data_IF_200570885494
#
_entry.id   IF_200570885494
#
_cell.length_a   1.000
_cell.length_b   1.000
_cell.length_c   1.000
_cell.angle_alpha   90.00
_cell.angle_beta   90.00
_cell.angle_gamma   90.00
#
_symmetry.space_group_name_H-M   'P 1'
#
loop_
_entity.id
_entity.type
_entity.pdbx_description
1 polymer ?
#
# COMPACT_ATOMS: atom_id res chain seq x y z
N UNK A 1 4.81 8.59 -15.71
CA UNK A 1 5.27 7.12 -15.05
C UNK A 1 6.51 6.04 -15.99
N UNK A 2 7.03 6.10 -15.38
CA UNK A 2 7.76 4.72 -16.33
C UNK A 2 7.22 3.13 -16.10
N UNK A 3 8.14 2.60 -16.66
CA UNK A 3 7.12 0.42 -16.53
C UNK A 3 7.75 -0.06 -15.15
N UNK A 4 8.97 0.78 -14.64
CA UNK A 4 9.22 -0.09 -13.41
C UNK A 4 8.56 0.57 -11.99
N UNK A 5 8.10 1.81 -12.15
CA UNK A 5 7.73 2.08 -10.87
C UNK A 5 6.05 1.18 -11.16
N UNK A 6 5.43 1.18 -11.80
CA UNK A 6 4.23 0.10 -12.17
C UNK A 6 4.43 -0.96 -11.58
N UNK A 7 5.48 -1.50 -11.57
CA UNK A 7 5.67 -2.71 -10.83
C UNK A 7 5.82 -2.60 -9.32
N UNK A 8 6.56 -1.92 -9.03
CA UNK A 8 6.86 -1.01 -7.65
C UNK A 8 5.69 -1.06 -6.89
N UNK A 9 4.78 -0.42 -7.57
CA UNK A 9 2.94 -0.43 -6.79
C UNK A 9 2.28 -1.29 -7.33
N UNK A 10 2.60 -2.79 -7.29
CA UNK A 10 1.86 -3.93 -7.39
C UNK A 10 1.83 -4.63 -6.28
N UNK A 11 0.60 -4.29 -5.36
CA UNK A 11 0.78 -5.39 -4.30
C UNK A 11 0.66 -6.61 -4.26
N UNK A 12 1.10 -7.69 -3.32
CA UNK A 12 1.16 -8.84 -3.59
C UNK A 12 -0.22 -10.01 -3.49
N UNK A 13 -1.43 -8.94 -3.15
CA UNK A 13 -2.80 -9.41 -3.55
C UNK A 13 -3.06 -8.84 -4.79
N UNK A 14 -2.34 -8.35 -5.39
CA UNK A 14 -2.91 -7.88 -7.00
C UNK A 14 -3.89 -6.76 -6.50
N UNK A 15 -3.91 -6.42 -5.76
CA UNK A 15 -4.15 -4.21 -5.52
C UNK A 15 -3.00 -3.49 -5.95
N UNK A 16 -3.64 -2.19 -6.76
CA UNK A 16 -2.73 -1.49 -7.40
C UNK A 16 -2.63 -0.08 -6.74
N UNK A 17 -1.35 -0.22 -5.84
CA UNK A 17 -1.20 1.26 -5.01
C UNK A 17 -1.68 2.33 -5.01
N UNK A 18 -1.26 2.98 -7.02
CA UNK A 18 -1.74 3.74 -7.19
C UNK A 18 -3.14 4.23 -7.48
N UNK A 19 -3.93 3.58 -7.12
CA UNK A 19 -5.37 4.19 -6.78
C UNK A 19 -5.64 3.80 -5.20
N UNK A 20 -4.57 3.57 -4.79
CA UNK A 20 -4.82 3.31 -2.86
C UNK A 20 -5.27 5.26 -2.48
N UNK A 21 -5.68 5.45 -1.89
CA UNK A 21 -6.03 6.57 -1.28
C UNK A 21 -4.95 7.48 -0.27
N UNK A 22 -4.73 6.35 0.59
CA UNK A 22 -3.50 6.71 1.20
C UNK A 22 -2.38 6.91 0.82
N UNK A 23 -1.59 5.95 -0.39
CA UNK A 23 -0.47 5.92 -0.78
C UNK A 23 -0.69 7.27 -2.09
N UNK A 24 -1.57 7.74 -2.32
CA UNK A 24 -1.90 9.01 -3.32
C UNK A 24 -1.83 10.35 -2.48
N UNK A 25 -2.44 9.77 -1.25
CA UNK A 25 -2.34 12.10 -0.17
C UNK A 25 -1.18 11.43 0.23
N UNK A 26 -0.20 10.25 0.46
CA UNK A 26 1.55 10.51 0.35
C UNK A 26 1.95 11.31 -0.16
N UNK A 27 2.53 10.35 -1.42
CA UNK A 27 2.61 10.90 -2.64
C UNK A 27 2.59 12.17 -3.06
N UNK A 28 1.83 12.63 -3.09
CA UNK A 28 1.50 14.04 -3.78
C UNK A 28 0.97 15.21 -2.34
N UNK A 29 1.98 14.65 -1.29
CA UNK A 29 1.91 15.37 -0.37
C UNK A 29 0.69 16.61 0.22
N UNK A 30 -0.84 15.22 0.02
CA UNK A 30 -1.87 16.47 0.07
C UNK A 30 -2.63 16.43 1.34
N UNK A 31 -2.05 17.54 1.72
CA UNK A 31 -2.68 17.80 3.41
C UNK A 31 -4.00 17.72 3.49
N UNK A 32 -5.06 18.04 2.66
CA UNK A 32 -6.08 18.49 2.24
C UNK A 32 -6.94 16.62 2.38
N UNK A 33 -6.33 16.10 1.49
CA UNK A 33 -7.02 14.70 1.50
C UNK A 33 -6.45 13.73 2.54
N UNK A 34 -5.35 14.10 3.30
CA UNK A 34 -5.01 13.49 4.36
C UNK A 34 -6.02 13.41 5.57
N UNK A 35 -6.17 14.98 5.79
CA UNK A 35 -7.20 15.28 6.46
C UNK A 35 -8.87 14.65 6.68
N UNK A 36 -8.93 14.92 5.46
CA UNK A 36 -10.25 13.72 4.90
C UNK A 36 -10.20 12.52 5.08
N UNK A 37 -8.92 11.55 5.25
CA UNK A 37 -8.66 10.14 5.47
C UNK A 37 -8.61 10.21 6.57
N UNK A 38 -8.46 10.70 8.00
CA UNK A 38 -8.50 10.72 9.49
C UNK A 38 -10.39 10.51 9.76
N UNK A 39 -10.88 11.40 8.93
CA UNK A 39 -12.15 11.07 9.44
C UNK A 39 -12.91 9.58 9.17
N UNK A 40 -12.56 9.60 8.28
CA UNK A 40 -12.56 7.67 7.82
C UNK A 40 -12.18 6.92 8.48
N UNK A 41 -10.82 6.83 9.16
CA UNK A 41 -9.78 5.75 9.69
C UNK A 41 -9.61 6.11 11.20
N UNK A 42 -10.07 7.27 11.72
CA UNK A 42 -9.94 8.30 12.78
C UNK A 42 -8.78 7.70 13.36
N UNK A 43 -7.56 8.33 12.81
CA UNK A 43 -6.21 8.05 12.88
C UNK A 43 -5.65 9.93 13.17
N UNK A 44 -4.20 10.13 13.35
CA UNK A 44 -3.91 11.23 12.77
C UNK A 44 -3.29 11.69 11.58
N UNK A 45 -3.20 12.75 11.00
CA UNK A 45 -2.84 13.08 9.76
C UNK A 45 -1.41 12.44 9.31
N UNK A 46 -0.47 12.57 10.76
CA UNK A 46 0.77 11.94 11.05
C UNK A 46 0.51 10.81 10.28
N UNK A 47 -0.16 9.66 11.21
CA UNK A 47 0.20 8.58 10.44
C UNK A 47 -0.74 7.92 9.34
N UNK A 48 -1.30 9.51 8.29
CA UNK A 48 -1.75 8.79 6.85
C UNK A 48 -0.13 8.45 6.43
N UNK A 49 0.48 7.69 6.39
CA UNK A 49 1.78 7.56 5.09
C UNK A 49 1.69 6.54 4.80
N UNK A 50 2.23 6.32 3.45
CA UNK A 50 2.47 5.11 2.98
C UNK A 50 3.47 5.40 1.76
N UNK A 51 4.25 4.60 1.46
CA UNK A 51 5.45 4.22 0.32
C UNK A 51 5.08 3.17 -0.76
N UNK A 52 3.96 2.51 -0.48
CA UNK A 52 3.24 1.41 -0.95
C UNK A 52 3.47 -0.25 -0.16
N UNK A 53 3.01 -0.67 -0.56
CA UNK A 53 2.84 -2.13 -0.09
C UNK A 53 4.11 -2.86 -0.23
N UNK A 54 4.48 -2.91 -1.26
CA UNK A 54 6.51 -3.68 -1.44
C UNK A 54 7.31 -2.60 -0.89
N UNK A 55 7.02 -1.65 -0.33
CA UNK A 55 7.85 -0.51 0.89
C UNK A 55 8.20 -1.39 2.18
N UNK A 56 8.99 -0.33 2.90
CA UNK A 56 9.44 -1.00 4.16
C UNK A 56 8.65 0.08 5.32
N UNK A 57 8.08 1.15 3.87
CA UNK A 57 6.78 2.32 4.60
C UNK A 57 5.31 2.01 4.80
N UNK A 58 4.95 1.10 5.51
CA UNK A 58 3.77 0.56 4.38
C UNK A 58 2.39 1.68 6.06
N UNK A 59 0.92 1.95 4.98
CA UNK A 59 -0.39 1.65 5.55
C UNK A 59 -0.23 1.02 6.86
N UNK A 60 -0.87 0.79 7.85
CA UNK A 60 -1.02 0.48 9.28
C UNK A 60 -2.11 -1.24 8.82
N UNK A 61 -3.02 -1.09 7.66
CA UNK A 61 -3.86 -2.28 7.37
C UNK A 61 -3.20 -2.78 6.45
N UNK A 62 -2.20 -2.45 5.87
CA UNK A 62 -1.04 -3.43 5.13
C UNK A 62 -0.04 -3.86 5.97
N UNK A 63 0.23 -3.52 6.98
CA UNK A 63 1.17 -4.12 7.78
C UNK A 63 0.49 -5.48 8.17
N UNK A 64 -0.86 -5.11 8.71
CA UNK A 64 -1.63 -6.87 8.89
C UNK A 64 -2.05 -7.30 7.76
N UNK A 65 -1.43 -7.65 6.82
CA UNK A 65 -2.20 -8.28 5.41
C UNK A 65 -1.90 -9.57 5.53
N UNK A 66 -2.95 -10.45 5.36
CA UNK A 66 -2.48 -11.68 5.69
C UNK A 66 -1.90 -12.43 4.52
N UNK A 67 -2.10 -11.63 2.85
CA UNK A 67 -1.80 -11.80 1.81
C UNK A 67 -0.79 -11.83 1.27
N UNK A 68 -0.04 -10.27 2.12
CA UNK A 68 1.43 -10.09 2.09
C UNK A 68 2.70 -11.13 3.03
N UNK A 69 1.89 -11.29 4.50
CA UNK A 69 2.94 -11.93 5.13
C UNK A 69 2.33 -13.63 4.41
N UNK A 70 1.94 -14.29 3.52
CA UNK A 70 1.61 -15.57 2.73
C UNK A 70 2.66 -15.13 1.81
N UNK A 71 2.59 -14.03 0.91
CA UNK A 71 3.22 -13.87 0.05
C UNK A 71 5.38 -13.61 0.65
N UNK A 72 5.39 -13.33 1.62
CA UNK A 72 6.56 -12.89 2.24
C UNK A 72 7.13 -14.40 2.77
N UNK A 73 6.43 -15.15 3.55
CA UNK A 73 6.97 -16.63 3.75
C UNK A 73 7.01 -17.60 2.69
N UNK A 74 6.41 -17.49 1.98
CA UNK A 74 6.42 -18.18 0.36
C UNK A 74 8.01 -17.70 -0.62
N UNK A 75 8.37 -16.18 -0.31
CA UNK A 75 9.07 -16.22 -1.33
C UNK A 75 8.26 -15.38 -2.20
N UNK A 76 7.09 -14.84 -2.59
CA UNK A 76 6.37 -14.71 -3.89
C UNK A 76 6.36 -13.17 -3.88
N UNK A 77 6.52 -12.45 -5.25
CA UNK A 77 6.13 -11.08 -5.61
C UNK A 77 4.48 -10.87 -5.26
N UNK A 78 3.92 -11.69 -5.48
CA UNK A 78 2.50 -12.13 -5.55
C UNK A 78 1.98 -13.27 -5.39
N UNK A 79 0.39 -13.08 -5.19
CA UNK A 79 -0.58 -14.28 -5.15
C UNK A 79 -0.80 -15.38 -6.63
N UNK A 80 -0.55 -14.54 -7.17
CA UNK A 80 -0.45 -15.63 -8.45
C UNK A 80 0.51 -16.09 -8.80
N UNK A 81 1.12 -16.02 -8.30
CA UNK A 81 2.45 -16.93 -8.49
C UNK A 81 2.40 -18.94 -7.61
N UNK A 82 1.42 -18.86 -6.58
CA UNK A 82 0.71 -19.54 -5.70
C UNK A 82 -0.16 -20.63 -7.11
N UNK A 83 0.19 -22.32 -6.48
CA UNK A 83 -0.47 -23.26 -7.11
C UNK A 83 -1.57 -23.89 -6.39
N UNK A 84 -1.74 -22.94 -5.17
CA UNK A 84 -2.61 -23.69 -4.41
C UNK A 84 -4.05 -22.60 -4.85
#
# INVERSE_FOLDING_TARGET
MKKEDRKALAAPCGMYCGVCGVYIATRDNNQKFKERLTTVYGVSVEDIHCKGCLSDDTWFLCKQCDIKSCCEQKGYEGCHQCND
#
